data_IF_912093107242
#
_entry.id   IF_912093107242
#
_cell.length_a   1.000
_cell.length_b   1.000
_cell.length_c   1.000
_cell.angle_alpha   90.00
_cell.angle_beta   90.00
_cell.angle_gamma   90.00
#
_symmetry.space_group_name_H-M   'P 1'
#
loop_
_entity.id
_entity.type
_entity.pdbx_description
1 polymer ?
#
# COMPACT_ATOMS: atom_id res chain seq x y z
N UNK A 1 7.14 7.35 7.24
CA UNK A 1 6.69 6.45 6.03
C UNK A 1 6.51 5.32 6.19
N UNK A 2 5.29 4.72 6.20
CA UNK A 2 5.66 3.09 5.94
C UNK A 2 5.39 2.50 4.62
N UNK A 3 5.10 2.71 3.86
CA UNK A 3 5.19 2.43 2.14
C UNK A 3 4.10 3.18 1.33
N UNK A 4 3.79 1.79 0.26
CA UNK A 4 2.65 2.03 -0.42
C UNK A 4 2.08 1.06 -0.42
N UNK A 5 0.74 1.84 -0.89
CA UNK A 5 -0.16 0.77 0.04
C UNK A 5 -1.51 1.00 -2.07
N UNK A 6 -1.30 -0.70 -2.30
CA UNK A 6 -2.28 -0.50 -3.65
C UNK A 6 -2.80 -2.37 -3.58
N UNK A 7 -3.48 -2.72 -4.59
CA UNK A 7 -3.86 -3.47 -5.23
C UNK A 7 -3.77 -4.04 -6.30
N UNK A 8 -3.44 -5.26 -6.45
CA UNK A 8 -3.64 -5.92 -7.98
C UNK A 8 -3.95 -6.89 -8.02
N UNK A 9 -4.32 -7.61 -9.58
CA UNK A 9 -5.63 -8.77 -9.85
C UNK A 9 -4.55 -9.86 -10.22
N UNK A 10 -4.66 -11.04 -9.71
CA UNK A 10 -3.96 -12.22 -10.77
C UNK A 10 -5.71 -13.35 -11.76
N UNK A 11 -5.55 -13.16 -12.79
CA UNK A 11 -6.59 -14.05 -13.44
C UNK A 11 -7.05 -15.24 -13.24
N UNK A 12 -8.14 -15.90 -12.43
CA UNK A 12 -7.95 -17.15 -12.00
C UNK A 12 -8.79 -17.79 -13.58
N UNK A 13 -8.18 -18.62 -14.42
CA UNK A 13 -8.79 -19.15 -15.45
C UNK A 13 -9.90 -20.67 -15.01
N UNK A 14 -9.10 -21.19 -13.98
CA UNK A 14 -10.21 -22.66 -13.89
C UNK A 14 -10.77 -22.33 -12.37
N UNK A 15 -11.16 -20.66 -12.07
CA UNK A 15 -12.39 -20.56 -11.36
C UNK A 15 -13.53 -21.30 -11.68
N UNK A 16 -14.36 -22.15 -10.34
CA UNK A 16 -15.01 -22.91 -10.53
C UNK A 16 -16.29 -22.15 -10.65
N UNK A 17 -18.04 -22.49 -11.32
CA UNK A 17 -18.66 -21.81 -12.16
C UNK A 17 -19.33 -21.51 -10.82
N UNK A 18 -19.59 -22.00 -9.61
CA UNK A 18 -20.37 -21.42 -8.38
C UNK A 18 -19.91 -20.24 -7.97
N UNK A 19 -18.00 -19.88 -7.97
CA UNK A 19 -18.09 -18.86 -7.49
C UNK A 19 -17.20 -17.52 -8.91
N UNK A 20 -17.49 -18.27 -10.19
CA UNK A 20 -17.57 -16.94 -11.08
C UNK A 20 -17.88 -15.88 -11.01
N UNK A 21 -19.17 -15.72 -10.78
CA UNK A 21 -20.32 -14.36 -10.33
C UNK A 21 -19.31 -13.41 -9.28
N UNK A 22 -18.71 -14.13 -7.96
CA UNK A 22 -18.16 -13.32 -7.17
C UNK A 22 -16.58 -12.55 -7.83
N UNK A 23 -16.26 -13.88 -8.35
CA UNK A 23 -14.48 -13.24 -8.61
C UNK A 23 -14.61 -12.12 -10.13
N UNK A 24 -15.81 -12.46 -10.85
CA UNK A 24 -15.55 -11.60 -11.77
C UNK A 24 -15.73 -10.12 -11.78
N UNK A 25 -15.03 -9.31 -12.45
CA UNK A 25 -15.43 -8.04 -12.25
C UNK A 25 -16.02 -7.39 -14.31
N UNK A 26 -16.74 -6.31 -13.93
CA UNK A 26 -17.27 -6.09 -15.66
C UNK A 26 -16.36 -5.62 -16.51
N UNK A 27 -14.94 -5.41 -16.11
CA UNK A 27 -14.15 -4.72 -17.07
C UNK A 27 -13.26 -5.67 -17.50
N UNK A 28 -13.04 -7.08 -16.65
CA UNK A 28 -12.06 -8.40 -16.99
C UNK A 28 -12.97 -8.98 -17.92
N UNK A 29 -12.03 -9.91 -18.69
CA UNK A 29 -12.25 -11.29 -19.00
C UNK A 29 -12.55 -11.91 -18.60
N UNK A 30 -11.79 -11.90 -17.15
CA UNK A 30 -11.78 -13.56 -16.43
C UNK A 30 -12.01 -13.17 -14.91
N UNK A 31 -12.36 -14.10 -13.80
CA UNK A 31 -12.34 -14.14 -12.78
C UNK A 31 -11.08 -13.67 -12.49
N UNK A 32 -10.84 -12.72 -11.61
CA UNK A 32 -9.39 -12.27 -11.06
C UNK A 32 -9.68 -12.63 -9.41
N UNK A 33 -8.14 -13.14 -8.42
CA UNK A 33 -8.31 -12.76 -6.78
C UNK A 33 -7.33 -11.35 -6.88
N UNK A 34 -7.37 -10.93 -5.80
CA UNK A 34 -6.99 -9.74 -5.86
C UNK A 34 -5.86 -9.64 -4.34
N UNK A 35 -4.58 -9.08 -4.64
CA UNK A 35 -4.02 -9.04 -3.29
C UNK A 35 -3.79 -7.80 -3.21
N UNK A 36 -3.98 -7.19 -2.53
CA UNK A 36 -3.25 -5.97 -1.24
C UNK A 36 -1.76 -6.08 -1.10
N UNK A 37 -0.94 -5.36 -1.02
CA UNK A 37 0.28 -5.18 -0.49
C UNK A 37 0.84 -3.65 -0.64
N UNK A 38 1.61 -3.81 0.89
CA UNK A 38 2.37 -2.41 1.35
C UNK A 38 3.68 -2.97 0.67
N UNK A 39 4.31 -1.71 -0.06
CA UNK A 39 5.98 -2.03 -0.32
C UNK A 39 6.66 -0.50 0.07
N UNK A 40 7.61 -1.03 0.06
CA UNK A 40 8.56 0.39 0.39
C UNK A 40 9.92 0.67 -1.18
N UNK A 41 10.38 1.43 -1.02
CA UNK A 41 11.11 2.27 -2.43
C UNK A 41 12.45 0.86 -2.71
N UNK A 42 12.41 0.32 -1.39
CA UNK A 42 13.73 -0.86 -2.41
C UNK A 42 12.68 -2.34 -2.41
N UNK A 43 11.29 -2.13 -3.16
CA UNK A 43 10.44 -3.22 -3.39
C UNK A 43 9.60 -3.96 -2.41
N UNK A 44 10.76 -3.96 -1.16
CA UNK A 44 10.11 -4.80 -0.09
C UNK A 44 8.70 -4.94 0.46
N UNK A 45 8.38 -5.83 0.17
CA UNK A 45 6.16 -5.93 0.56
C UNK A 45 6.28 -6.55 1.99
N UNK A 46 6.17 -5.73 2.71
CA UNK A 46 5.86 -5.60 4.09
C UNK A 46 4.61 -6.24 4.82
N UNK A 47 3.29 -6.01 4.00
CA UNK A 47 2.38 -6.73 4.17
C UNK A 47 1.35 -7.05 2.83
N UNK A 48 0.90 -8.24 3.55
CA UNK A 48 0.10 -8.86 1.69
C UNK A 48 -0.72 -9.60 2.08
N UNK A 49 -1.92 -9.03 1.43
CA UNK A 49 -3.07 -10.00 1.63
C UNK A 49 -4.04 -10.63 0.71
N UNK A 50 -4.01 -11.62 0.59
CA UNK A 50 -4.64 -12.35 -0.90
C UNK A 50 -5.33 -12.89 -0.63
N UNK A 51 -6.73 -13.13 -1.71
CA UNK A 51 -7.71 -13.77 -1.92
C UNK A 51 -8.98 -13.23 -1.87
N UNK A 52 -9.33 -11.93 -1.86
CA UNK A 52 -10.01 -11.18 -2.15
C UNK A 52 -10.85 -11.44 -3.49
N UNK A 53 -12.07 -11.36 -3.83
CA UNK A 53 -12.80 -11.23 -5.08
C UNK A 53 -12.32 -10.42 -5.68
N UNK A 54 -12.20 -10.55 -7.13
CA UNK A 54 -11.76 -9.14 -8.22
C UNK A 54 -13.13 -8.49 -8.59
N UNK A 55 -14.65 -9.01 -8.40
CA UNK A 55 -15.30 -7.67 -8.37
C UNK A 55 -15.15 -6.83 -7.17
N UNK A 56 -14.69 -6.54 -6.38
CA UNK A 56 -14.27 -6.05 -5.04
C UNK A 56 -13.85 -4.82 -5.57
N UNK A 57 -13.78 -3.46 -5.14
CA UNK A 57 -13.04 -2.69 -4.97
C UNK A 57 -11.51 -2.80 -3.86
N UNK A 58 -10.80 -1.71 -4.00
CA UNK A 58 -9.94 -1.44 -2.77
C UNK A 58 -10.33 -1.27 -1.61
N UNK A 59 -11.14 -0.61 -1.54
CA UNK A 59 -12.18 0.10 -0.22
C UNK A 59 -12.63 -1.38 0.61
N UNK A 60 -13.05 -1.87 -0.47
CA UNK A 60 -13.98 -3.55 0.04
C UNK A 60 -12.25 -4.31 0.83
N UNK A 61 -11.73 -4.49 -0.26
CA UNK A 61 -10.19 -5.21 0.50
C UNK A 61 -9.81 -4.62 1.44
N UNK A 62 -9.44 -3.32 1.75
CA UNK A 62 -9.15 -2.45 2.86
C UNK A 62 -10.05 -3.00 4.09
N UNK A 63 -11.13 -2.81 4.30
CA UNK A 63 -11.90 -2.95 4.84
C UNK A 63 -11.85 -4.57 5.75
N UNK A 64 -11.57 -5.94 4.88
CA UNK A 64 -11.16 -7.10 5.17
C UNK A 64 -9.60 -7.42 5.27
N UNK A 65 -8.68 -5.97 5.39
CA UNK A 65 -7.34 -6.74 5.55
C UNK A 65 -6.40 -6.52 7.13
N UNK A 66 -6.11 -7.44 7.24
CA UNK A 66 -6.05 -7.58 8.45
C UNK A 66 -5.11 -6.77 9.10
N UNK A 67 -4.23 -5.49 8.44
CA UNK A 67 -3.34 -5.10 8.65
C UNK A 67 -4.11 -3.57 9.06
N UNK A 68 -5.34 -3.16 8.73
CA UNK A 68 -6.45 -2.12 8.91
C UNK A 68 -7.49 -2.34 9.68
N UNK A 69 -7.56 -3.85 10.23
CA UNK A 69 -8.39 -4.34 11.21
C UNK A 69 -7.26 -3.71 12.75
N UNK A 70 -6.24 -4.26 12.52
CA UNK A 70 -5.17 -3.98 13.95
C UNK A 70 -5.62 -2.54 14.15
N UNK A 71 -5.36 -1.77 13.03
CA UNK A 71 -5.44 -0.03 13.39
C UNK A 71 -7.07 0.36 13.99
N UNK A 72 -8.07 -0.21 13.57
CA UNK A 72 -9.59 0.23 14.03
C UNK A 72 -9.71 -0.38 15.47
N UNK A 73 -8.95 -1.99 15.21
CA UNK A 73 -9.81 -2.18 17.06
C UNK A 73 -8.42 -1.87 18.19
N UNK A 74 -7.28 -0.71 17.59
CA UNK A 74 -6.38 -0.49 18.29
C UNK A 74 -5.06 -1.32 18.63
N UNK A 75 -5.14 -2.27 18.18
CA UNK A 75 -3.76 -3.28 18.56
C UNK A 75 -2.53 -3.32 17.34
N UNK A 76 -2.82 -2.20 16.41
CA UNK A 76 -1.52 -1.87 16.12
C UNK A 76 -0.36 -1.08 16.84
N UNK A 77 0.63 -1.42 16.20
CA UNK A 77 1.75 -0.93 17.21
C UNK A 77 2.24 0.88 17.07
N UNK A 78 2.57 1.75 17.74
CA UNK A 78 3.29 2.78 17.70
C UNK A 78 3.99 2.54 16.81
N UNK A 79 4.25 3.92 16.27
CA UNK A 79 5.10 4.73 15.32
C UNK A 79 5.10 5.69 15.12
N UNK A 80 5.45 6.37 16.32
CA UNK A 80 5.33 7.76 15.74
C UNK A 80 6.65 8.24 15.28
N UNK A 81 6.25 10.13 14.57
CA UNK A 81 7.28 10.42 13.94
C UNK A 81 7.01 12.14 13.80
N UNK A 82 7.93 12.72 13.82
CA UNK A 82 7.26 14.24 13.48
C UNK A 82 7.76 15.31 12.59
N UNK A 83 6.82 15.80 12.26
CA UNK A 83 7.35 17.03 10.78
C UNK A 83 6.69 18.39 11.05
N UNK A 84 6.87 19.03 10.50
CA UNK A 84 7.07 20.44 11.29
C UNK A 84 6.65 20.73 12.54
N UNK A 85 7.07 20.15 13.36
CA UNK A 85 6.95 20.54 14.99
C UNK A 85 5.88 19.59 15.61
N UNK A 86 4.58 19.32 14.22
CA UNK A 86 3.59 18.51 14.79
C UNK A 86 4.30 16.82 14.84
N UNK A 87 3.60 16.13 16.24
CA UNK A 87 3.57 14.82 16.16
C UNK A 87 2.94 13.35 16.21
N UNK A 88 2.99 12.80 15.05
CA UNK A 88 1.94 12.03 14.67
C UNK A 88 2.06 10.27 15.52
N UNK A 89 1.34 9.87 16.09
CA UNK A 89 1.48 8.98 17.10
C UNK A 89 1.77 7.42 15.79
N UNK A 90 1.21 7.71 14.74
CA UNK A 90 1.02 6.19 13.85
C UNK A 90 1.84 6.82 12.71
N UNK A 91 2.78 5.88 11.90
CA UNK A 91 3.23 6.05 10.55
C UNK A 91 1.86 6.22 9.52
N UNK A 92 2.25 6.39 8.28
CA UNK A 92 1.00 6.72 7.30
C UNK A 92 1.77 6.18 5.80
N UNK A 93 0.94 5.61 5.14
CA UNK A 93 0.77 5.26 3.88
C UNK A 93 0.67 5.77 3.07
N UNK A 94 1.49 6.20 1.88
CA UNK A 94 0.68 6.33 0.15
C UNK A 94 -0.38 5.66 -0.34
N UNK A 95 -1.42 6.34 -0.39
CA UNK A 95 -2.64 6.07 -1.60
C UNK A 95 -2.83 7.31 -2.62
N UNK A 96 -3.53 5.65 -3.47
CA UNK A 96 -4.43 6.93 -4.27
C UNK A 96 -5.44 7.59 -3.49
N UNK A 97 -6.28 8.51 -4.73
CA UNK A 97 -7.62 9.36 -4.20
C UNK A 97 -8.54 8.13 -3.88
N UNK A 98 -8.67 7.32 -4.45
CA UNK A 98 -9.54 6.23 -3.80
C UNK A 98 -10.06 5.67 -2.61
N UNK A 99 -8.92 5.71 -1.58
CA UNK A 99 -8.92 5.02 -0.64
C UNK A 99 -9.46 6.55 0.93
N UNK A 100 -10.18 5.87 1.78
CA UNK A 100 -10.95 6.57 2.92
C UNK A 100 -9.79 8.57 3.25
N UNK A 101 -10.33 9.12 3.73
CA UNK A 101 -9.43 10.20 4.66
C UNK A 101 -9.27 9.75 5.99
N UNK A 102 -8.32 8.61 6.38
CA UNK A 102 -8.32 8.05 7.77
C UNK A 102 -6.36 8.79 7.86
N UNK A 103 -6.65 8.98 8.86
CA UNK A 103 -5.32 10.00 9.21
C UNK A 103 -3.75 8.74 8.95
N UNK A 104 -3.76 8.14 8.62
CA UNK A 104 -2.63 6.66 8.45
C UNK A 104 -2.42 6.85 6.71
N UNK A 105 -3.52 7.64 5.94
CA UNK A 105 -3.61 7.92 4.60
C UNK A 105 -3.20 9.15 3.97
N UNK A 106 -1.99 9.19 3.26
CA UNK A 106 -1.74 10.46 2.52
C UNK A 106 -1.82 9.95 0.82
N UNK A 107 -3.12 11.12 0.30
CA UNK A 107 -3.43 11.30 -0.42
C UNK A 107 -2.71 12.17 -1.85
N UNK A 108 -2.38 11.99 -2.87
CA UNK A 108 -2.00 13.80 -3.81
C UNK A 108 -2.83 14.66 -3.99
N UNK A 109 -2.94 15.76 -4.33
CA UNK A 109 -3.73 16.76 -4.46
C UNK A 109 -4.40 16.38 -6.22
N UNK A 110 -5.50 16.42 -6.15
CA UNK A 110 -6.16 16.06 -7.94
C UNK A 110 -5.76 17.63 -8.28
N UNK A 111 -5.84 18.69 -7.93
CA UNK A 111 -5.53 19.77 -9.04
C UNK A 111 -4.75 20.52 -7.63
N UNK A 112 -3.22 20.81 -7.96
CA UNK A 112 -2.37 21.21 -7.11
C UNK A 112 -2.53 22.57 -7.48
N UNK A 113 -2.93 23.78 -6.82
CA UNK A 113 -2.59 25.34 -7.40
C UNK A 113 -1.00 26.13 -6.78
N UNK A 114 -0.54 25.70 -6.05
CA UNK A 114 0.82 26.21 -5.93
C UNK A 114 2.20 25.07 -5.74
N UNK A 115 3.02 25.82 -5.78
CA UNK A 115 4.44 25.66 -6.44
C UNK A 115 4.55 24.05 -5.48
N UNK A 116 4.27 24.23 -4.42
CA UNK A 116 4.92 23.11 -2.85
C UNK A 116 3.57 22.01 -3.56
N UNK A 117 2.49 22.24 -3.79
CA UNK A 117 1.44 21.09 -3.80
C UNK A 117 1.64 20.30 -5.13
N UNK A 118 2.62 20.76 -6.47
CA UNK A 118 2.84 20.67 -7.32
C UNK A 118 4.10 19.84 -7.39
N UNK A 119 4.94 20.25 -6.40
CA UNK A 119 5.72 19.48 -5.91
C UNK A 119 5.59 17.94 -4.88
N UNK A 120 4.51 18.45 -4.34
CA UNK A 120 4.52 17.38 -3.76
C UNK A 120 3.83 16.52 -4.28
N UNK A 121 2.82 16.23 -5.29
CA UNK A 121 2.06 15.61 -6.21
C UNK A 121 3.13 14.95 -6.98
N UNK A 122 4.38 15.44 -7.34
CA UNK A 122 5.05 14.80 -8.39
C UNK A 122 5.99 13.73 -7.44
N UNK A 123 6.71 14.06 -6.27
CA UNK A 123 7.00 12.99 -5.13
C UNK A 123 5.83 11.83 -4.70
N UNK A 124 5.28 12.70 -4.70
CA UNK A 124 4.33 11.64 -3.60
C UNK A 124 3.31 10.76 -5.19
N UNK A 125 3.29 11.10 -6.28
CA UNK A 125 2.95 9.99 -7.54
C UNK A 125 3.94 9.19 -7.77
N UNK A 126 5.54 9.97 -7.48
CA UNK A 126 6.76 8.77 -7.66
C UNK A 126 6.85 7.91 -6.93
N UNK A 127 6.55 8.09 -5.30
CA UNK A 127 6.85 7.20 -4.43
C UNK A 127 5.70 5.89 -4.32
N UNK A 128 4.47 6.40 -4.50
CA UNK A 128 3.58 5.90 -4.84
C UNK A 128 3.27 4.53 -5.59
N UNK A 129 3.95 5.06 -7.01
CA UNK A 129 4.31 3.93 -7.63
C UNK A 129 5.68 2.58 -7.59
N UNK A 130 5.92 3.19 -6.27
CA UNK A 130 6.76 1.68 -5.71
C UNK A 130 5.95 0.32 -5.27
N UNK A 131 4.79 0.07 -5.06
CA UNK A 131 3.85 -0.62 -5.18
C UNK A 131 4.17 -1.61 -6.24
N UNK A 132 3.40 -0.15 -7.11
CA UNK A 132 3.02 -0.99 -8.55
C UNK A 132 4.13 -1.61 -9.04
N UNK A 133 5.61 -1.28 -9.00
CA UNK A 133 6.88 -1.50 -9.41
C UNK A 133 6.86 -2.66 -8.62
N UNK A 134 6.83 -3.04 -7.86
CA UNK A 134 7.08 -3.89 -6.81
C UNK A 134 6.40 -5.12 -7.33
N UNK A 135 4.95 -4.82 -7.43
CA UNK A 135 4.14 -6.23 -8.26
C UNK A 135 4.40 -6.57 -9.77
N UNK A 136 4.98 -5.02 -10.79
CA UNK A 136 6.10 -5.37 -11.91
C UNK A 136 7.12 -6.14 -11.69
N UNK A 137 7.80 -6.27 -11.03
CA UNK A 137 9.12 -7.03 -10.32
C UNK A 137 8.95 -8.57 -10.39
N UNK A 138 7.40 -8.91 -9.12
CA UNK A 138 7.06 -9.88 -8.76
C UNK A 138 6.32 -10.86 -9.81
N UNK A 139 5.83 -10.15 -10.49
CA UNK A 139 4.89 -10.98 -11.98
C UNK A 139 6.26 -10.96 -12.64
N UNK A 140 7.32 -10.48 -13.17
CA UNK A 140 8.63 -10.42 -14.14
C UNK A 140 9.09 -12.03 -13.79
N UNK A 141 9.74 -11.54 -12.52
CA UNK A 141 10.46 -12.78 -11.84
C UNK A 141 10.08 -14.13 -11.70
N UNK A 142 8.48 -14.05 -10.92
CA UNK A 142 7.86 -14.96 -11.30
C UNK A 142 6.70 -15.62 -12.34
N UNK A 143 6.92 -16.33 -13.38
CA UNK A 143 5.79 -16.23 -14.30
C UNK A 143 4.72 -16.98 -14.50
N UNK A 144 4.44 -17.78 -13.00
CA UNK A 144 3.13 -18.42 -12.20
C UNK A 144 2.49 -17.59 -12.65
N UNK A 145 2.71 -15.83 -11.27
CA UNK A 145 1.60 -15.02 -11.65
C UNK A 145 1.55 -14.38 -12.29
N UNK A 146 2.62 -14.22 -13.92
CA UNK A 146 2.33 -13.33 -15.04
C UNK A 146 0.97 -14.10 -15.82
N UNK A 147 0.94 -15.61 -15.46
CA UNK A 147 0.01 -16.35 -16.42
C UNK A 147 -1.50 -16.50 -15.44
N UNK A 148 -2.62 -17.02 -16.35
CA UNK A 148 -3.52 -17.00 -16.04
C UNK A 148 -3.85 -18.61 -14.94
N UNK A 149 -3.87 -18.22 -13.67
CA UNK A 149 -3.91 -19.50 -12.74
C UNK A 149 -4.74 -20.30 -12.55
N UNK A 150 -4.74 -21.35 -13.00
CA UNK A 150 -4.84 -22.94 -13.76
C UNK A 150 -5.57 -23.74 -11.99
N UNK A 151 -5.38 -23.03 -10.95
CA UNK A 151 -6.17 -23.92 -9.11
C UNK A 151 -7.15 -23.91 -9.38
N UNK A 152 -8.07 -24.92 -8.96
CA UNK A 152 -9.40 -24.73 -8.38
C UNK A 152 -9.90 -23.95 -7.19
N UNK A 153 -9.24 -23.74 -6.59
CA UNK A 153 -9.19 -22.95 -5.20
C UNK A 153 -8.28 -22.19 -5.22
N UNK A 154 -8.78 -21.15 -4.02
CA UNK A 154 -8.24 -20.04 -3.87
C UNK A 154 -7.13 -20.07 -2.82
N UNK A 155 -7.35 -20.86 -1.89
CA UNK A 155 -6.29 -21.45 -1.31
C UNK A 155 -4.90 -21.51 -1.95
N UNK A 156 -4.96 -22.23 -2.91
CA UNK A 156 -3.73 -22.93 -3.27
C UNK A 156 -3.29 -21.52 -4.41
N UNK A 157 -4.38 -21.19 -5.10
CA UNK A 157 -3.84 -19.67 -5.41
C UNK A 157 -2.93 -18.67 -4.12
N UNK A 158 -3.31 -18.60 -3.10
CA UNK A 158 -2.82 -17.71 -1.83
C UNK A 158 -1.47 -18.52 -1.66
N UNK A 159 -1.46 -19.84 -1.73
CA UNK A 159 -0.33 -20.23 -1.33
C UNK A 159 0.94 -20.23 -1.93
N UNK A 160 0.69 -20.41 -3.92
CA UNK A 160 1.82 -19.78 -4.80
C UNK A 160 2.05 -18.17 -4.76
N UNK A 161 0.99 -17.43 -4.38
CA UNK A 161 1.07 -16.00 -4.44
C UNK A 161 2.22 -15.69 -3.20
N UNK A 162 1.92 -16.62 -1.89
CA UNK A 162 2.27 -16.11 -0.50
C UNK A 162 4.19 -16.57 -0.80
N UNK A 163 3.91 -17.95 -1.45
CA UNK A 163 5.50 -18.03 -1.56
C UNK A 163 6.18 -17.23 -2.51
N UNK A 164 5.78 -17.03 -3.85
CA UNK A 164 6.35 -16.28 -4.84
C UNK A 164 6.95 -14.94 -3.71
N UNK A 165 5.59 -14.07 -2.79
CA UNK A 165 6.62 -12.77 -2.39
C UNK A 165 7.39 -12.83 -1.32
N UNK A 166 7.32 -14.55 -0.16
CA UNK A 166 8.53 -14.65 0.50
C UNK A 166 9.70 -14.74 0.01
N UNK A 167 10.15 -15.31 -1.43
CA UNK A 167 11.07 -15.39 -2.13
C UNK A 167 11.07 -14.64 -3.04
N UNK A 168 10.72 -13.33 -3.08
CA UNK A 168 10.97 -12.44 -3.55
C UNK A 168 11.61 -11.20 -2.16
N UNK A 169 11.03 -11.34 -1.43
CA UNK A 169 11.99 -10.72 -0.35
C UNK A 169 13.49 -11.27 -0.07
N UNK A 170 13.11 -12.65 0.33
CA UNK A 170 14.75 -13.24 0.29
C UNK A 170 15.54 -12.56 -0.29
N UNK A 171 15.21 -12.42 -1.59
CA UNK A 171 16.05 -12.34 -2.96
C UNK A 171 16.59 -11.12 -2.70
N UNK A 172 15.61 -9.98 -1.88
CA UNK A 172 15.54 -8.49 -2.28
C UNK A 172 17.08 -8.50 -1.05
N UNK A 173 16.59 -9.15 0.11
CA UNK A 173 17.89 -9.26 1.31
C UNK A 173 19.21 -9.72 0.88
N UNK A 174 18.82 -11.01 0.17
CA UNK A 174 20.41 -11.03 -0.34
C UNK A 174 21.21 -10.29 -1.65
N UNK A 175 20.72 -9.75 -2.05
CA UNK A 175 21.07 -9.03 -3.14
C UNK A 175 21.41 -7.64 -2.42
N UNK A 176 21.41 -7.68 -0.74
CA UNK A 176 21.55 -6.16 -0.55
C UNK A 176 21.20 -4.98 -0.20
N UNK A 177 20.11 -5.14 -1.37
CA UNK A 177 19.18 -3.77 -1.21
C UNK A 177 18.22 -3.85 -0.30
N UNK A 178 17.87 -4.18 0.57
CA UNK A 178 16.75 -4.12 1.59
C UNK A 178 17.09 -3.01 2.65
N UNK A 179 16.73 -2.04 2.56
CA UNK A 179 16.80 -1.13 3.59
C UNK A 179 16.42 -1.40 4.93
N UNK A 180 14.96 -1.92 4.98
CA UNK A 180 14.92 -2.59 6.40
C UNK A 180 15.84 -3.25 7.10
N UNK A 181 16.14 -2.91 8.16
CA UNK A 181 17.00 -3.21 9.28
C UNK A 181 17.13 -5.03 9.26
N UNK A 182 17.93 -5.28 9.46
CA UNK A 182 18.61 -7.17 9.50
C UNK A 182 17.80 -7.74 10.79
N UNK A 183 17.08 -6.27 11.83
CA UNK A 183 16.67 -6.93 12.85
C UNK A 183 15.31 -6.27 13.17
N UNK A 184 13.92 -6.76 12.02
CA UNK A 184 12.83 -6.88 12.99
C UNK A 184 12.23 -8.22 13.73
N UNK A 185 13.39 -8.43 14.41
CA UNK A 185 13.14 -9.28 15.65
C UNK A 185 12.80 -8.34 17.46
N UNK A 186 11.78 -7.18 16.97
CA UNK A 186 11.02 -6.94 17.93
C UNK A 186 10.43 -8.09 18.57
N UNK A 187 10.29 -8.46 19.69
CA UNK A 187 9.53 -9.30 20.52
C UNK A 187 8.31 -8.59 20.01
N UNK A 188 7.11 -9.68 20.18
CA UNK A 188 5.58 -9.39 19.95
C UNK A 188 5.02 -8.29 20.87
N UNK A 189 5.35 -6.63 20.82
CA UNK A 189 4.53 -5.76 21.50
C UNK A 189 2.80 -7.00 21.82
N UNK A 190 3.00 -6.84 22.94
CA UNK A 190 1.30 -7.28 23.57
C UNK A 190 0.04 -6.05 22.72
N UNK A 191 -0.70 -6.93 22.17
CA UNK A 191 -1.65 -6.12 21.70
C UNK A 191 -2.07 -5.09 23.09
N UNK A 192 -2.12 -3.83 23.02
CA UNK A 192 -2.44 -2.80 24.39
C UNK A 192 -3.75 -2.51 23.26
N UNK A 193 -4.72 -2.94 23.74
CA UNK A 193 -5.98 -2.42 23.25
C UNK A 193 -6.58 -1.02 23.81
N UNK A 194 -6.74 -0.16 22.42
CA UNK A 194 -6.93 1.52 22.80
C UNK A 194 -8.52 1.77 21.86
N UNK A 195 -9.23 1.88 22.88
CA UNK A 195 -10.61 2.16 22.45
C UNK A 195 -10.80 3.25 21.61
N UNK A 196 -9.90 4.80 21.73
CA UNK A 196 -9.59 5.50 20.82
C UNK A 196 -9.35 5.53 19.78
N UNK A 197 -8.82 4.30 19.82
CA UNK A 197 -7.56 4.01 17.77
C UNK A 197 -8.67 4.58 16.95
N UNK A 198 -10.29 3.65 16.97
CA UNK A 198 -10.81 4.00 15.72
C UNK A 198 -11.19 5.44 15.38
N UNK A 199 -11.36 6.32 16.37
CA UNK A 199 -11.68 7.46 16.07
C UNK A 199 -10.58 8.12 15.94
N UNK A 200 -9.40 8.01 16.12
CA UNK A 200 -7.91 8.94 15.61
C UNK A 200 -7.77 8.44 14.45
N UNK A 201 -8.39 7.08 13.78
CA UNK A 201 -8.10 6.77 12.27
C UNK A 201 -9.19 7.60 11.68
N UNK A 202 -10.06 7.88 12.17
CA UNK A 202 -11.09 8.63 11.08
C UNK A 202 -10.74 9.57 11.21
N UNK A 203 -10.17 10.35 11.85
CA UNK A 203 -9.93 12.02 12.09
C UNK A 203 -8.80 12.62 11.05
N UNK A 204 -10.21 13.09 10.59
CA UNK A 204 -10.02 13.97 9.06
C UNK A 204 -9.26 15.42 8.99
N UNK A 205 -9.08 15.86 10.42
CA UNK A 205 -8.12 17.19 10.88
C UNK A 205 -6.63 16.63 11.04
N UNK A 206 -6.62 15.40 11.62
CA UNK A 206 -5.25 14.98 11.52
C UNK A 206 -4.91 14.58 10.23
N UNK A 207 -5.56 14.31 9.58
CA UNK A 207 -5.57 13.76 7.64
C UNK A 207 -4.85 14.80 7.33
N UNK A 208 -5.81 15.75 6.86
CA UNK A 208 -5.46 17.14 6.76
C UNK A 208 -4.04 17.58 7.11
N UNK A 209 -3.82 17.73 8.34
CA UNK A 209 -2.93 18.19 8.87
C UNK A 209 -1.70 17.81 8.90
N UNK A 210 -1.54 16.34 8.56
CA UNK A 210 -0.69 15.06 8.43
C UNK A 210 -0.09 15.91 6.57
N UNK A 211 -1.10 15.72 5.87
CA UNK A 211 -1.02 16.26 4.56
C UNK A 211 -0.25 17.70 4.19
N UNK A 212 -0.47 18.72 4.84
CA UNK A 212 -0.47 20.03 4.92
C UNK A 212 1.01 20.05 5.37
N UNK A 213 1.60 19.51 6.77
CA UNK A 213 2.82 18.98 7.55
C UNK A 213 4.06 18.49 6.30
N UNK A 214 3.55 17.80 5.30
CA UNK A 214 4.22 17.03 4.47
C UNK A 214 4.58 17.83 3.24
N UNK A 215 3.28 18.79 2.59
CA UNK A 215 3.63 20.34 1.67
C UNK A 215 4.50 20.80 2.32
N UNK A 216 4.46 21.58 3.30
CA UNK A 216 5.61 22.70 3.75
C UNK A 216 7.12 21.87 3.64
N UNK A 217 7.18 20.68 4.46
CA UNK A 217 8.15 19.96 4.79
C UNK A 217 9.19 19.75 2.83
N UNK A 218 8.32 19.25 2.33
CA UNK A 218 9.06 18.92 0.76
C UNK A 218 9.06 20.13 0.56
N UNK A 219 8.07 21.24 0.22
CA UNK A 219 8.50 22.61 -0.18
C UNK A 219 9.99 23.47 0.58
N UNK A 220 10.43 22.88 1.49
CA UNK A 220 11.66 23.32 2.59
C UNK A 220 12.46 22.92 1.62
N UNK A 221 12.42 21.48 1.12
CA UNK A 221 13.73 21.04 1.04
C UNK A 221 14.07 21.15 -0.05
N UNK A 222 15.44 21.30 -0.73
CA UNK A 222 16.08 22.08 -2.22
C UNK A 222 16.02 20.28 -2.29
N UNK A 223 15.38 20.12 -3.55
CA UNK A 223 15.65 19.04 -4.18
C UNK A 223 15.56 19.64 -6.00
N UNK A 224 16.41 19.48 -6.45
CA UNK A 224 16.61 20.29 -7.62
C UNK A 224 16.01 19.59 -9.03
N UNK A 225 16.14 17.82 -8.83
CA UNK A 225 15.50 16.99 -9.60
C UNK A 225 13.75 17.35 -9.45
N UNK A 226 13.13 17.84 -8.52
CA UNK A 226 11.79 18.57 -8.39
C UNK A 226 11.41 19.96 -8.89
N UNK A 227 12.56 20.53 -9.20
CA UNK A 227 12.15 21.92 -9.60
C UNK A 227 11.10 21.73 -10.71
N UNK A 228 10.33 22.44 -10.98
CA UNK A 228 9.05 22.25 -12.02
C UNK A 228 9.84 23.30 -13.55
N UNK A 229 10.06 22.61 -14.47
CA UNK A 229 10.12 23.33 -15.55
C UNK A 229 9.27 23.83 -15.91
N UNK A 230 9.59 26.04 -15.40
CA UNK A 230 8.35 26.58 -15.80
C UNK A 230 7.76 26.69 -16.92
N UNK A 231 8.25 25.79 -18.02
CA UNK A 231 7.90 25.61 -19.82
C UNK A 231 6.24 24.46 -19.66
N UNK A 232 5.86 23.74 -19.08
CA UNK A 232 4.45 23.80 -19.54
C UNK A 232 2.98 24.70 -18.68
N UNK A 233 2.75 25.72 -19.82
CA UNK A 233 1.76 26.43 -19.50
C UNK A 233 1.00 25.57 -20.38
#
# INVERSE_FOLDING_TARGET
>A
MLGSLDCTHFVWRMCPTELRGQYMRGDHQYPTVMLEAVASQDLWIWHAFCGPAGSQNDINVLQQSPLFLAQRNGTAPNCPFQVNNHLYKRGYYLTDGIYPTWSVFVKSFPYPHDPNEKKFKRQHEAARKDVERAFGVLKSKWGILNRPMRSKTVKKIRSIVYTCLILHNMIIKDDGRAIAPVHIQDPPVEPVFDDTAYTELIDEDTHWRLKHDLVEHLGSLDLPHLEVDSDEE
#
